data_IF_908651705599
#
_entry.id   IF_908651705599
#
_cell.length_a   1.000
_cell.length_b   1.000
_cell.length_c   1.000
_cell.angle_alpha   90.00
_cell.angle_beta   90.00
_cell.angle_gamma   90.00
#
_symmetry.space_group_name_H-M   'P 1'
#
loop_
_entity.id
_entity.type
_entity.pdbx_description
1 polymer ?
#
# COMPACT_ATOMS: atom_id res chain seq x y z
N UNK A 1 33.24 31.97 -19.24
CA UNK A 1 33.50 30.74 -18.21
C UNK A 1 33.02 30.80 -17.30
N UNK A 2 31.89 29.48 -16.88
CA UNK A 2 31.29 29.29 -15.69
C UNK A 2 29.87 29.10 -15.77
N UNK A 3 29.33 28.31 -16.62
CA UNK A 3 28.00 27.73 -16.64
C UNK A 3 28.10 26.35 -17.22
N UNK A 4 28.52 25.56 -16.81
CA UNK A 4 28.66 23.79 -16.50
C UNK A 4 27.48 23.75 -15.45
N UNK A 5 27.75 24.48 -14.66
CA UNK A 5 26.55 23.70 -13.44
C UNK A 5 25.22 24.04 -13.46
N UNK A 6 25.26 24.66 -14.16
CA UNK A 6 23.69 25.46 -14.99
C UNK A 6 23.10 24.43 -15.90
N UNK A 7 23.89 23.52 -16.75
CA UNK A 7 23.48 22.72 -17.82
C UNK A 7 22.87 21.52 -17.17
N UNK A 8 23.90 21.07 -16.10
CA UNK A 8 23.79 19.93 -15.32
C UNK A 8 22.29 19.77 -14.79
N UNK A 9 22.02 20.69 -13.89
CA UNK A 9 20.70 20.96 -13.35
C UNK A 9 19.58 21.21 -14.24
N UNK A 10 19.43 21.43 -15.85
CA UNK A 10 19.02 21.83 -16.67
C UNK A 10 17.99 20.90 -17.47
N UNK A 11 18.28 19.39 -17.41
CA UNK A 11 17.78 18.63 -18.10
C UNK A 11 16.55 18.34 -17.70
N UNK A 12 15.42 18.35 -17.98
CA UNK A 12 13.97 17.84 -16.89
C UNK A 12 14.08 16.06 -17.50
N UNK A 13 13.28 15.84 -16.60
CA UNK A 13 13.04 14.19 -17.17
C UNK A 13 11.63 14.11 -16.43
N UNK A 14 10.43 12.83 -16.48
CA UNK A 14 9.87 12.42 -15.77
C UNK A 14 9.60 11.50 -15.50
N UNK A 15 9.49 10.65 -14.61
CA UNK A 15 10.00 9.03 -14.51
C UNK A 15 8.20 8.75 -13.61
N UNK A 16 7.90 7.39 -14.12
CA UNK A 16 6.16 7.19 -13.73
C UNK A 16 6.38 6.13 -12.45
N UNK A 17 5.71 6.83 -11.67
CA UNK A 17 5.39 5.47 -10.54
C UNK A 17 3.59 5.14 -10.25
N UNK A 18 3.94 3.91 -10.21
CA UNK A 18 2.62 3.22 -9.56
C UNK A 18 2.72 2.67 -8.60
N UNK A 19 2.09 3.08 -7.28
CA UNK A 19 1.96 2.71 -6.02
C UNK A 19 0.96 2.71 -5.44
N UNK A 20 1.11 1.51 -4.72
CA UNK A 20 -0.16 1.11 -3.71
C UNK A 20 -1.11 2.32 -3.33
N UNK A 21 -2.40 2.38 -2.89
CA UNK A 21 -3.04 3.07 -2.55
C UNK A 21 -2.62 3.75 -1.30
N UNK A 22 -2.41 2.94 -0.16
CA UNK A 22 -2.05 3.02 1.28
C UNK A 22 -0.61 4.31 0.82
N UNK A 23 0.11 4.42 -0.16
CA UNK A 23 1.15 4.94 0.18
C UNK A 23 0.58 5.98 -0.64
N UNK A 24 -0.18 6.53 -1.15
CA UNK A 24 -0.77 8.09 -1.64
C UNK A 24 -0.14 9.50 -0.85
N UNK A 25 -0.28 9.94 0.68
CA UNK A 25 -0.28 10.67 1.45
C UNK A 25 1.36 10.50 1.51
N UNK A 26 1.95 9.53 1.37
CA UNK A 26 3.48 9.47 2.35
C UNK A 26 3.89 9.89 0.68
N UNK A 27 4.03 9.69 -0.37
CA UNK A 27 4.46 9.54 -1.69
C UNK A 27 4.44 11.45 -1.76
N UNK A 28 3.51 11.92 -1.37
CA UNK A 28 3.51 13.54 -1.91
C UNK A 28 4.96 14.12 -1.34
N UNK A 29 4.93 13.77 -0.34
CA UNK A 29 6.17 14.41 0.78
C UNK A 29 7.81 13.72 0.38
N UNK A 30 7.94 12.65 0.26
CA UNK A 30 8.88 11.59 -0.54
C UNK A 30 9.31 12.36 -1.86
N UNK A 31 8.76 12.42 -2.48
CA UNK A 31 8.68 13.56 -3.81
C UNK A 31 9.71 14.70 -4.15
N UNK A 32 8.34 15.02 -3.06
CA UNK A 32 8.97 16.46 -2.85
C UNK A 32 10.65 16.42 -2.03
N UNK A 33 10.66 15.62 -1.26
CA UNK A 33 12.23 15.24 -0.62
C UNK A 33 13.13 15.22 -1.53
N UNK A 34 12.71 14.32 -2.30
CA UNK A 34 13.68 14.15 -3.82
C UNK A 34 13.66 14.91 -4.67
N UNK A 35 13.26 16.13 -4.68
CA UNK A 35 13.03 17.32 -5.64
C UNK A 35 13.90 18.17 -5.23
N UNK A 36 14.44 18.07 -4.16
CA UNK A 36 14.98 19.31 -3.18
C UNK A 36 16.59 18.92 -4.13
N UNK A 37 16.89 17.17 -4.21
CA UNK A 37 18.25 17.19 -5.01
C UNK A 37 18.00 17.37 -6.78
N UNK A 38 16.85 17.05 -6.87
CA UNK A 38 16.51 16.53 -8.42
C UNK A 38 15.71 17.91 -8.82
N UNK A 39 16.01 18.94 -8.92
CA UNK A 39 14.66 19.92 -9.09
C UNK A 39 14.19 19.70 -10.53
N UNK A 40 14.74 19.25 -11.33
CA UNK A 40 14.49 18.53 -12.66
C UNK A 40 13.43 17.55 -13.24
N UNK A 41 13.51 16.79 -12.02
CA UNK A 41 13.00 16.06 -11.93
C UNK A 41 11.54 15.88 -11.31
N UNK A 42 10.13 15.31 -12.82
CA UNK A 42 8.58 15.43 -12.17
C UNK A 42 8.82 13.91 -12.03
N UNK A 43 7.77 13.87 -11.05
CA UNK A 43 7.20 12.58 -11.01
C UNK A 43 5.96 12.33 -10.58
N UNK A 44 5.15 11.78 -12.11
CA UNK A 44 3.87 11.50 -12.32
C UNK A 44 3.68 9.72 -11.14
N UNK A 45 2.78 10.16 -9.70
CA UNK A 45 2.14 9.19 -9.36
C UNK A 45 0.99 8.43 -10.06
N UNK A 46 0.66 7.18 -10.01
CA UNK A 46 -0.67 6.67 -9.90
C UNK A 46 -0.80 5.91 -8.97
N UNK A 47 -1.83 5.98 -8.18
CA UNK A 47 -2.90 5.08 -7.13
C UNK A 47 -3.86 4.33 -6.99
N UNK A 48 -3.35 3.00 -6.88
CA UNK A 48 -4.52 2.18 -6.56
C UNK A 48 -4.25 0.93 -6.24
N UNK A 49 -4.84 -0.32 -6.20
CA UNK A 49 -4.69 -1.56 -5.63
C UNK A 49 -3.11 -1.79 -6.24
N UNK A 50 -2.25 -2.63 -5.62
CA UNK A 50 -1.56 -3.36 -6.07
C UNK A 50 -1.57 -3.85 -7.09
N UNK A 51 -2.61 -5.20 -7.09
CA UNK A 51 -3.07 -5.80 -8.00
C UNK A 51 -3.51 -5.26 -9.46
N UNK A 52 -4.35 -4.18 -9.62
CA UNK A 52 -4.62 -3.21 -10.24
C UNK A 52 -3.27 -2.42 -11.04
N UNK A 53 -2.59 -2.17 -10.44
CA UNK A 53 -1.52 -1.48 -11.10
C UNK A 53 -0.60 -2.91 -11.55
N UNK A 54 -0.50 -3.57 -11.17
CA UNK A 54 0.31 -4.67 -11.58
C UNK A 54 -0.36 -5.47 -12.92
N UNK A 55 -1.70 -5.46 -13.35
CA UNK A 55 -2.50 -5.37 -14.26
C UNK A 55 -2.39 -4.80 -15.10
N UNK A 56 -2.35 -3.40 -14.87
CA UNK A 56 -1.62 -2.34 -16.10
C UNK A 56 -0.34 -2.05 -16.67
N UNK A 57 0.22 -2.60 -15.57
CA UNK A 57 1.88 -3.12 -16.56
C UNK A 57 2.03 -4.15 -17.15
N UNK A 58 1.29 -5.48 -16.52
CA UNK A 58 1.37 -6.95 -17.79
C UNK A 58 0.84 -6.11 -18.75
N UNK A 59 -0.20 -5.28 -19.20
CA UNK A 59 -0.86 -5.17 -19.90
C UNK A 59 -0.17 -4.04 -20.76
N UNK A 60 0.90 -3.78 -20.62
CA UNK A 60 1.76 -2.73 -21.23
C UNK A 60 2.06 -1.18 -20.92
N UNK A 61 1.41 -0.73 -19.77
CA UNK A 61 1.34 0.46 -19.24
C UNK A 61 2.60 0.91 -19.25
N UNK A 62 3.20 2.08 -19.49
CA UNK A 62 4.42 2.69 -18.94
C UNK A 62 4.74 3.16 -17.84
N UNK A 63 5.64 2.08 -17.35
CA UNK A 63 5.96 2.07 -15.46
C UNK A 63 7.24 1.95 -15.42
N UNK A 64 8.07 3.36 -14.67
CA UNK A 64 9.42 3.43 -14.22
C UNK A 64 9.41 2.36 -12.73
N UNK A 65 9.01 2.54 -11.71
CA UNK A 65 8.64 2.00 -10.68
C UNK A 65 6.99 1.47 -9.75
N UNK A 66 7.30 0.02 -9.46
CA UNK A 66 6.50 -0.33 -8.89
C UNK A 66 6.76 -0.11 -7.71
N UNK A 67 5.57 0.24 -6.68
CA UNK A 67 5.77 0.12 -5.30
C UNK A 67 4.21 -0.71 -4.87
N UNK A 68 4.52 -1.83 -4.32
CA UNK A 68 3.31 -2.60 -3.86
C UNK A 68 2.95 -2.95 -2.36
N UNK A 69 2.18 -3.07 -1.95
CA UNK A 69 1.90 -3.03 -0.15
C UNK A 69 1.89 -4.80 -0.24
N UNK A 70 2.20 -5.55 -1.24
CA UNK A 70 2.68 -7.02 -0.66
C UNK A 70 3.51 -7.44 -1.67
N UNK A 71 4.02 -8.64 -1.40
CA UNK A 71 5.49 -9.18 -2.04
C UNK A 71 4.71 -10.04 -3.09
N UNK A 72 3.18 -10.82 -3.04
CA UNK A 72 2.76 -11.43 -3.88
C UNK A 72 2.69 -10.84 -5.40
N UNK A 73 2.24 -9.31 -5.57
CA UNK A 73 2.01 -8.57 -6.62
C UNK A 73 3.81 -8.30 -7.04
N UNK A 74 4.81 -8.23 -6.44
CA UNK A 74 6.16 -7.90 -6.65
C UNK A 74 6.65 -8.88 -7.45
N UNK A 75 6.74 -9.89 -6.83
CA UNK A 75 6.76 -11.68 -7.30
C UNK A 75 5.92 -11.98 -9.03
N UNK A 76 4.71 -12.04 -8.72
CA UNK A 76 4.13 -12.05 -9.77
C UNK A 76 5.09 -11.01 -11.42
N UNK A 77 5.28 -10.18 -10.64
CA UNK A 77 6.11 -8.56 -11.69
C UNK A 77 7.38 -8.99 -12.18
N UNK A 78 7.96 -9.75 -11.15
CA UNK A 78 9.47 -10.08 -11.06
C UNK A 78 10.12 -11.73 -11.18
N UNK A 79 9.18 -12.79 -10.81
CA UNK A 79 9.49 -13.82 -10.75
C UNK A 79 8.81 -14.55 -12.25
N UNK A 80 7.90 -14.15 -12.45
CA UNK A 80 6.99 -15.02 -13.47
C UNK A 80 6.79 -13.99 -15.16
N UNK A 81 6.84 -12.83 -14.69
CA UNK A 81 6.83 -11.70 -15.68
C UNK A 81 8.03 -11.52 -16.36
N UNK A 82 8.92 -11.44 -15.60
CA UNK A 82 10.37 -11.18 -15.98
C UNK A 82 10.29 -9.02 -16.31
N UNK A 83 9.62 -8.56 -15.23
CA UNK A 83 9.50 -7.35 -15.44
C UNK A 83 10.32 -6.00 -14.99
N UNK A 84 11.30 -6.67 -13.85
CA UNK A 84 12.29 -5.74 -13.03
C UNK A 84 13.33 -5.73 -13.56
N UNK A 85 14.02 -4.39 -13.18
CA UNK A 85 14.97 -4.27 -13.80
C UNK A 85 16.12 -5.11 -12.51
N UNK A 86 17.03 -6.24 -13.34
CA UNK A 86 18.03 -6.88 -11.82
C UNK A 86 18.69 -5.70 -10.66
N UNK A 87 18.43 -6.23 -9.75
CA UNK A 87 19.35 -5.11 -8.98
C UNK A 87 18.46 -3.76 -7.99
N UNK A 88 17.22 -3.91 -8.65
CA UNK A 88 16.43 -2.86 -8.00
C UNK A 88 15.72 -2.77 -6.96
N UNK A 89 14.56 -4.39 -6.78
CA UNK A 89 14.12 -4.66 -6.16
C UNK A 89 14.56 -4.36 -4.45
N UNK A 90 13.79 -4.02 -3.57
CA UNK A 90 14.14 -3.47 -2.11
C UNK A 90 12.87 -3.34 -1.51
N UNK A 91 12.91 -4.37 -0.16
CA UNK A 91 12.20 -3.98 1.10
C UNK A 91 12.13 -2.74 1.23
N UNK A 92 11.06 -1.74 1.15
CA UNK A 92 10.94 -0.65 1.89
C UNK A 92 10.28 -0.36 3.50
N UNK A 93 9.48 -0.38 3.60
CA UNK A 93 8.43 -0.61 5.15
C UNK A 93 7.98 -1.82 5.41
N UNK A 94 7.20 -2.19 6.49
CA UNK A 94 6.23 -3.03 6.78
C UNK A 94 4.71 -1.84 7.07
N UNK A 95 3.96 -2.47 7.51
CA UNK A 95 2.92 -1.81 7.43
C UNK A 95 1.61 -2.70 8.65
N UNK A 96 1.21 -2.30 9.58
CA UNK A 96 0.07 -2.95 10.65
C UNK A 96 -1.44 -2.37 9.62
N UNK A 97 -1.82 -3.68 9.90
CA UNK A 97 -3.29 -4.04 9.50
C UNK A 97 -4.27 -2.95 10.86
N UNK A 98 -5.00 -2.34 10.60
CA UNK A 98 -6.13 -1.56 12.29
C UNK A 98 -7.37 -1.80 11.60
N UNK A 99 -8.29 -2.31 12.67
CA UNK A 99 -9.75 -2.11 12.61
C UNK A 99 -9.86 -0.53 13.37
N UNK A 100 -10.61 -0.73 12.88
CA UNK A 100 -11.08 1.43 12.89
C UNK A 100 -12.42 1.36 13.15
N UNK A 101 -13.13 2.45 13.64
CA UNK A 101 -14.52 2.66 13.35
C UNK A 101 -14.27 3.94 13.54
N UNK A 102 -15.86 4.98 13.25
CA UNK A 102 -15.78 6.19 12.97
C UNK A 102 -16.25 7.18 14.60
N UNK A 103 -15.41 7.97 14.17
CA UNK A 103 -15.43 8.84 16.20
C UNK A 103 -17.17 9.05 16.15
N UNK A 104 -17.13 8.28 17.24
CA UNK A 104 -18.89 8.63 18.26
C UNK A 104 -19.93 7.29 17.62
N UNK A 105 -19.18 6.02 17.01
CA UNK A 105 -20.28 5.11 16.14
C UNK A 105 -20.66 4.70 17.57
N UNK A 106 -19.77 4.47 18.78
CA UNK A 106 -20.41 3.71 19.68
C UNK A 106 -20.88 1.87 19.58
N UNK A 107 -19.76 2.19 18.96
CA UNK A 107 -19.13 0.36 17.96
C UNK A 107 -19.42 -0.79 19.26
N UNK A 108 -20.41 -1.57 19.80
CA UNK A 108 -19.56 -2.70 20.60
C UNK A 108 -18.36 -3.80 20.12
N UNK A 109 -18.29 -3.40 19.34
CA UNK A 109 -17.07 -4.02 18.34
C UNK A 109 -15.68 -3.58 18.95
N UNK A 110 -14.66 -4.46 19.87
CA UNK A 110 -13.43 -4.18 20.34
C UNK A 110 -12.44 -4.76 19.46
N UNK A 111 -12.47 -5.74 19.00
CA UNK A 111 -11.74 -6.51 18.37
C UNK A 111 -11.83 -7.36 17.21
N UNK A 112 -10.86 -8.04 15.90
CA UNK A 112 -11.42 -8.74 15.55
C UNK A 112 -12.59 -10.10 15.82
N UNK A 113 -12.34 -10.29 17.09
CA UNK A 113 -13.03 -11.28 17.44
C UNK A 113 -14.19 -11.26 17.91
N UNK A 114 -14.68 -9.82 17.79
CA UNK A 114 -16.15 -9.45 18.41
C UNK A 114 -16.88 -9.05 16.96
N UNK A 115 -15.82 -9.03 15.83
CA UNK A 115 -16.57 -8.48 14.23
C UNK A 115 -18.15 -8.84 14.47
N UNK A 116 -18.64 -10.00 14.39
CA UNK A 116 -19.99 -10.57 14.34
C UNK A 116 -20.80 -9.41 15.49
N UNK A 117 -20.32 -8.43 16.35
CA UNK A 117 -21.21 -7.31 16.77
C UNK A 117 -21.62 -6.39 16.08
N UNK A 118 -20.57 -5.78 14.35
CA UNK A 118 -20.84 -4.98 13.90
C UNK A 118 -22.51 -4.81 13.30
N UNK A 119 -23.02 -3.34 12.68
CA UNK A 119 -24.10 -3.63 11.96
C UNK A 119 -23.62 -3.77 10.48
N UNK A 120 -22.03 -3.31 10.19
CA UNK A 120 -21.66 -3.12 8.62
C UNK A 120 -20.25 -3.08 8.86
N UNK A 121 -19.56 -3.99 7.75
CA UNK A 121 -18.19 -4.18 7.62
C UNK A 121 -17.33 -3.56 6.27
N UNK A 122 -16.98 -2.76 5.84
CA UNK A 122 -16.21 -2.29 5.04
C UNK A 122 -14.88 -3.07 4.83
N UNK A 123 -14.68 -3.85 3.62
CA UNK A 123 -13.47 -5.31 3.80
C UNK A 123 -13.17 -4.74 2.35
N UNK A 124 -11.97 -4.55 2.17
CA UNK A 124 -11.38 -4.64 0.44
C UNK A 124 -11.54 -6.61 0.32
N UNK A 125 -11.78 -6.92 -1.44
CA UNK A 125 -11.50 -7.59 -1.84
C UNK A 125 -10.25 -8.47 -1.46
N UNK A 126 -10.31 -9.93 -1.62
CA UNK A 126 -9.12 -10.67 -1.25
C UNK A 126 -7.97 -10.20 -2.01
N UNK A 127 -8.50 -9.97 -3.65
CA UNK A 127 -7.11 -9.80 -4.38
C UNK A 127 -6.32 -8.63 -4.11
N UNK A 128 -6.51 -7.31 -3.37
CA UNK A 128 -6.43 -6.60 -2.28
C UNK A 128 -5.28 -6.56 -1.51
N UNK A 129 -4.69 -6.21 -1.33
CA UNK A 129 -3.02 -6.52 -0.21
C UNK A 129 -3.88 -6.33 1.31
N UNK A 130 -4.81 -5.55 1.54
CA UNK A 130 -5.06 -5.21 2.89
C UNK A 130 -6.26 -6.39 3.09
N UNK A 131 -7.15 -6.53 2.10
CA UNK A 131 -8.32 -7.35 2.06
C UNK A 131 -7.45 -8.94 2.31
N UNK A 132 -6.75 -9.11 1.77
CA UNK A 132 -5.71 -10.60 2.06
C UNK A 132 -5.03 -10.72 2.92
N UNK A 133 -4.73 -9.98 3.83
CA UNK A 133 -3.60 -9.73 5.43
C UNK A 133 -5.02 -9.90 5.88
N UNK A 134 -6.05 -8.98 6.13
CA UNK A 134 -7.43 -9.02 6.89
C UNK A 134 -7.89 -10.59 7.22
N UNK A 135 -7.93 -11.19 5.76
CA UNK A 135 -8.17 -12.70 5.80
C UNK A 135 -7.41 -13.81 6.59
N UNK A 136 -6.03 -12.99 6.21
CA UNK A 136 -5.11 -13.99 6.91
C UNK A 136 -5.23 -13.94 8.68
N UNK A 137 -5.57 -12.71 8.79
CA UNK A 137 -5.79 -12.26 10.69
C UNK A 137 -7.06 -13.02 11.57
N UNK A 138 -7.70 -13.50 10.46
CA UNK A 138 -9.24 -14.33 10.70
C UNK A 138 -8.91 -15.43 10.61
N UNK A 139 -8.49 -16.21 9.63
CA UNK A 139 -7.77 -17.69 9.62
C UNK A 139 -7.28 -17.64 10.83
N UNK A 140 -5.89 -16.93 10.96
CA UNK A 140 -4.96 -17.25 12.15
C UNK A 140 -5.95 -17.25 13.53
N UNK A 141 -6.75 -15.75 13.65
CA UNK A 141 -7.87 -15.89 15.06
C UNK A 141 -8.73 -16.95 15.44
N UNK A 142 -8.56 -18.02 14.07
CA UNK A 142 -9.66 -19.21 14.38
C UNK A 142 -11.16 -19.11 14.06
N UNK A 143 -11.20 -17.76 13.45
CA UNK A 143 -12.67 -17.18 12.72
C UNK A 143 -12.71 -17.50 11.08
N UNK A 144 -11.61 -17.74 10.53
CA UNK A 144 -12.01 -18.00 9.14
C UNK A 144 -11.36 -19.63 8.79
N UNK A 145 -12.15 -20.36 8.65
CA UNK A 145 -10.91 -21.90 8.23
C UNK A 145 -9.84 -21.65 7.19
N UNK A 146 -9.20 -22.38 7.47
CA UNK A 146 -7.94 -22.35 6.69
C UNK A 146 -8.20 -22.64 5.37
N UNK A 147 -7.46 -21.80 4.29
CA UNK A 147 -7.71 -22.04 2.93
C UNK A 147 -6.16 -21.87 2.38
N UNK A 148 -5.60 -22.52 1.18
CA UNK A 148 -4.20 -22.71 0.58
C UNK A 148 -3.78 -21.07 -0.01
N UNK A 149 -4.52 -20.28 0.14
CA UNK A 149 -4.37 -18.82 -0.70
C UNK A 149 -5.68 -18.58 0.26
N UNK A 150 -5.73 -17.59 1.18
CA UNK A 150 -6.60 -16.72 1.83
C UNK A 150 -7.09 -15.63 0.51
N UNK A 151 -6.48 -15.26 -0.34
CA UNK A 151 -7.06 -14.13 -1.18
C UNK A 151 -8.09 -14.64 -2.08
N UNK A 152 -8.35 -15.88 -1.85
CA UNK A 152 -9.31 -16.46 -2.90
C UNK A 152 -10.64 -16.73 -1.98
N UNK A 153 -10.57 -16.59 -0.50
CA UNK A 153 -11.85 -16.77 0.11
C UNK A 153 -12.85 -15.37 -0.04
N UNK A 154 -14.27 -15.89 -0.59
CA UNK A 154 -15.02 -15.05 -1.03
C UNK A 154 -15.51 -13.75 0.40
N UNK A 155 -15.74 -12.70 -0.15
CA UNK A 155 -16.10 -11.86 0.69
C UNK A 155 -17.70 -12.36 1.79
N UNK A 156 -18.53 -13.10 0.95
CA UNK A 156 -19.77 -13.99 0.81
C UNK A 156 -19.07 -15.08 2.30
N UNK A 157 -18.09 -15.29 2.21
CA UNK A 157 -17.31 -16.80 3.20
C UNK A 157 -16.92 -15.88 4.78
N UNK A 158 -16.93 -15.01 4.41
CA UNK A 158 -16.08 -14.12 5.57
C UNK A 158 -17.35 -13.09 6.66
N UNK A 159 -18.33 -12.77 5.89
CA UNK A 159 -20.02 -12.67 6.54
C UNK A 159 -20.45 -13.65 7.35
N UNK A 160 -20.57 -15.43 6.21
CA UNK A 160 -21.46 -15.96 6.84
C UNK A 160 -20.38 -16.82 7.96
N UNK A 161 -19.45 -16.64 8.45
CA UNK A 161 -18.22 -16.80 9.01
C UNK A 161 -18.41 -15.73 10.83
N UNK A 162 -19.36 -14.85 10.21
CA UNK A 162 -19.16 -13.59 11.17
C UNK A 162 -20.70 -13.67 11.11
N UNK A 163 -21.32 -14.54 11.18
CA UNK A 163 -23.12 -14.60 11.40
C UNK A 163 -23.89 -13.69 10.68
N UNK A 164 -23.04 -13.29 9.42
CA UNK A 164 -24.33 -12.92 8.50
C UNK A 164 -24.13 -11.20 8.28
N UNK A 165 -23.29 -10.69 9.15
CA UNK A 165 -22.83 -9.19 8.93
C UNK A 165 -22.68 -8.89 7.52
N UNK A 166 -23.28 -7.70 7.30
CA UNK A 166 -23.37 -6.82 6.52
C UNK A 166 -21.83 -6.25 5.57
N UNK A 167 -21.08 -6.85 4.84
CA UNK A 167 -20.29 -6.24 4.15
C UNK A 167 -20.20 -6.20 2.99
N UNK A 168 -19.64 -4.37 3.21
CA UNK A 168 -19.56 -3.79 1.89
C UNK A 168 -18.09 -4.12 1.56
N UNK A 169 -18.27 -4.61 0.18
CA UNK A 169 -16.50 -5.12 -0.33
C UNK A 169 -15.73 -4.01 -1.23
N UNK A 170 -14.94 -3.35 -0.86
CA UNK A 170 -14.65 -2.61 -1.60
C UNK A 170 -12.96 -3.24 -2.21
N UNK A 171 -12.67 -1.78 -3.52
CA UNK A 171 -11.81 -2.65 -4.30
C UNK A 171 -10.68 -1.96 -3.92
N UNK A 172 -10.15 -1.66 -3.13
CA UNK A 172 -9.16 -0.82 -2.29
C UNK A 172 -8.86 -0.81 -1.38
N UNK A 173 -7.97 0.17 -0.35
CA UNK A 173 -7.90 0.26 1.02
C UNK A 173 -8.12 1.45 1.22
N UNK A 174 -8.38 3.02 0.04
CA UNK A 174 -8.95 4.40 0.30
C UNK A 174 -10.10 4.04 0.11
N UNK A 175 -11.43 3.18 -0.18
CA UNK A 175 -12.71 2.96 -0.17
C UNK A 175 -12.89 2.14 1.00
N UNK A 176 -12.28 1.67 1.03
CA UNK A 176 -12.59 1.17 2.68
C UNK A 176 -12.11 2.34 3.85
N UNK A 177 -11.10 3.02 4.13
CA UNK A 177 -10.98 4.42 4.78
C UNK A 177 -12.32 5.47 4.86
N UNK A 178 -12.44 5.88 3.53
CA UNK A 178 -13.57 6.83 2.97
C UNK A 178 -15.35 6.02 3.61
N UNK A 179 -15.14 4.85 3.73
CA UNK A 179 -16.30 4.42 3.97
C UNK A 179 -16.95 4.53 5.66
N UNK A 180 -15.63 3.85 6.24
CA UNK A 180 -15.71 4.36 7.73
C UNK A 180 -15.93 5.44 8.16
N UNK A 181 -14.95 5.97 7.64
CA UNK A 181 -14.48 7.64 8.01
C UNK A 181 -15.94 8.56 7.86
N UNK A 182 -16.31 8.05 7.09
CA UNK A 182 -18.07 8.80 6.25
C UNK A 182 -19.40 8.55 7.41
N UNK A 183 -18.96 6.98 8.02
CA UNK A 183 -19.94 6.41 8.66
C UNK A 183 -20.71 5.46 7.90
N UNK A 184 -20.31 5.20 6.79
CA UNK A 184 -21.36 4.55 5.87
C UNK A 184 -20.95 3.02 6.04
N UNK A 185 -20.24 2.75 7.00
CA UNK A 185 -20.17 1.36 7.17
C UNK A 185 -19.58 1.70 9.18
N UNK A 186 -20.00 0.39 9.64
CA UNK A 186 -19.83 0.93 10.98
C UNK A 186 -18.00 0.67 11.80
N UNK A 187 -17.50 -0.44 11.07
CA UNK A 187 -16.21 -0.70 11.28
C UNK A 187 -15.42 -1.25 10.05
N UNK A 188 -14.33 -0.70 9.86
CA UNK A 188 -13.30 -1.56 8.57
C UNK A 188 -11.43 -2.44 9.03
N UNK A 189 -11.23 -2.61 8.31
CA UNK A 189 -9.85 -2.90 8.63
C UNK A 189 -9.24 -1.95 6.59
N UNK A 190 -8.11 -1.65 7.67
CA UNK A 190 -7.68 -0.13 6.70
C UNK A 190 -5.64 -0.89 7.35
N UNK A 191 -4.87 0.36 6.85
CA UNK A 191 -3.43 0.02 7.16
C UNK A 191 -3.15 1.14 8.28
N UNK A 192 -2.42 1.33 9.14
CA UNK A 192 -2.30 2.10 10.46
C UNK A 192 -1.63 3.86 9.10
N UNK A 193 -1.03 3.22 8.45
CA UNK A 193 -0.95 4.63 7.63
C UNK A 193 -1.93 4.96 7.17
N UNK A 194 -3.31 4.54 6.92
CA UNK A 194 -4.36 5.17 6.22
C UNK A 194 -4.89 6.80 7.06
N UNK A 195 -4.69 6.27 8.50
CA UNK A 195 -5.23 6.91 9.76
C UNK A 195 -5.14 8.32 9.84
N UNK A 196 -3.32 8.63 9.74
CA UNK A 196 -2.41 9.47 9.08
C UNK A 196 -3.74 10.69 8.74
N UNK A 197 -3.67 11.80 9.47
CA UNK A 197 -4.68 12.56 8.94
C UNK A 197 -6.42 13.01 9.62
N UNK A 198 -6.87 11.57 9.73
CA UNK A 198 -7.64 10.91 10.02
C UNK A 198 -8.12 10.68 11.42
N UNK A 199 -6.95 11.81 12.79
CA UNK A 199 -7.33 11.43 13.99
C UNK A 199 -8.46 11.79 14.53
N UNK A 200 -9.39 12.97 14.29
CA UNK A 200 -10.24 13.29 14.40
C UNK A 200 -11.59 13.11 13.91
N UNK A 201 -11.68 12.02 12.70
CA UNK A 201 -12.69 11.09 12.14
C UNK A 201 -13.21 9.90 12.34
N UNK A 202 -11.86 9.18 12.83
CA UNK A 202 -11.34 7.69 12.80
C UNK A 202 -10.86 7.43 14.03
N UNK A 203 -11.27 6.20 14.94
CA UNK A 203 -10.92 5.80 16.16
C UNK A 203 -9.92 4.48 15.95
N UNK A 204 -9.19 4.29 16.23
CA UNK A 204 -8.42 2.60 16.15
C UNK A 204 -9.02 2.14 16.77
N UNK A 205 -9.62 0.56 17.05
CA UNK A 205 -10.17 -0.28 17.86
C UNK A 205 -9.08 -1.31 18.30
N UNK A 206 -8.15 -1.91 17.30
CA UNK A 206 -7.23 -3.02 17.30
C UNK A 206 -6.72 -2.22 16.39
N UNK A 207 -5.05 -2.50 17.07
CA UNK A 207 -4.16 -2.54 15.64
C UNK A 207 -3.59 -4.32 15.58
N UNK A 208 -3.43 -5.07 14.54
CA UNK A 208 -3.71 -6.40 14.44
C UNK A 208 -2.14 -6.51 14.65
N UNK A 209 -1.94 -7.45 15.28
CA UNK A 209 -0.37 -7.55 15.53
C UNK A 209 0.33 -8.43 14.36
N UNK A 210 1.29 -8.74 13.70
CA UNK A 210 1.95 -9.33 12.66
C UNK A 210 2.18 -10.78 12.62
N UNK A 211 1.66 -11.16 14.17
CA UNK A 211 1.29 -12.85 14.57
C UNK A 211 0.01 -13.31 14.00
N UNK A 212 -0.80 -12.48 13.71
CA UNK A 212 -2.04 -12.69 13.04
C UNK A 212 -2.17 -12.57 11.61
N UNK A 213 -1.57 -11.39 11.35
CA UNK A 213 -1.25 -10.66 9.60
C UNK A 213 -0.06 -11.28 9.16
N UNK A 214 1.25 -11.93 9.69
CA UNK A 214 2.06 -11.99 9.11
C UNK A 214 2.90 -10.36 8.57
N UNK A 215 3.91 -10.71 7.94
CA UNK A 215 4.57 -9.00 8.15
C UNK A 215 3.86 -9.04 6.64
N UNK A 216 3.26 -7.47 6.56
CA UNK A 216 2.92 -6.44 5.32
C UNK A 216 4.11 -5.55 4.90
N UNK A 217 5.08 -6.51 4.47
CA UNK A 217 6.44 -5.73 3.57
C UNK A 217 5.96 -5.20 1.81
N UNK A 218 6.34 -4.10 1.95
CA UNK A 218 6.08 -2.87 0.53
C UNK A 218 7.26 -3.25 -0.12
N UNK A 219 7.70 -3.65 -0.91
CA UNK A 219 8.52 -3.79 -2.01
C UNK A 219 8.32 -2.97 -2.44
N UNK A 220 9.60 -2.68 -3.29
CA UNK A 220 10.00 -1.58 -4.46
C UNK A 220 10.45 -2.59 -5.88
N UNK A 221 10.54 -1.90 -6.79
CA UNK A 221 11.38 -1.77 -7.85
C UNK A 221 11.33 -1.43 -9.08
N UNK A 222 12.54 -1.36 -10.18
CA UNK A 222 12.35 -0.64 -11.27
C UNK A 222 11.87 -1.58 -12.45
N UNK A 223 10.92 -1.34 -12.93
CA UNK A 223 9.94 -2.08 -14.21
C UNK A 223 11.23 -1.80 -15.54
N UNK A 224 11.00 -2.37 -16.34
CA UNK A 224 11.13 -2.57 -17.41
C UNK A 224 10.65 -1.37 -18.35
N UNK A 225 10.37 -0.27 -18.68
CA UNK A 225 9.78 0.61 -19.22
C UNK A 225 10.73 0.90 -21.14
N UNK A 226 10.28 -0.17 -21.76
CA UNK A 226 10.64 0.38 -23.04
C UNK A 226 10.43 1.75 -23.93
N UNK A 227 9.75 2.75 -23.10
CA UNK A 227 9.40 4.21 -23.72
C UNK A 227 10.83 5.08 -23.61
N UNK A 228 11.36 4.67 -22.16
CA UNK A 228 11.98 5.15 -21.31
C UNK A 228 13.55 5.65 -22.09
N UNK A 229 14.03 6.81 -22.03
CA UNK A 229 14.80 7.30 -22.41
C UNK A 229 16.11 6.56 -21.35
N UNK A 230 17.53 7.09 -21.54
CA UNK A 230 18.32 6.66 -20.22
C UNK A 230 18.30 7.43 -19.16
N UNK A 231 18.11 9.01 -18.92
CA UNK A 231 17.85 9.81 -18.24
C UNK A 231 16.90 9.54 -16.95
N UNK A 232 15.43 8.83 -17.82
CA UNK A 232 14.11 8.74 -17.28
C UNK A 232 14.64 7.34 -16.26
N UNK A 233 15.35 6.11 -16.79
CA UNK A 233 15.76 4.70 -16.33
C UNK A 233 16.54 5.39 -15.21
N UNK A 234 17.65 6.23 -15.23
CA UNK A 234 18.70 6.25 -14.59
C UNK A 234 18.27 6.93 -13.56
N UNK A 235 17.39 8.18 -13.60
CA UNK A 235 16.38 8.73 -12.43
C UNK A 235 15.59 7.91 -11.98
N UNK A 236 15.13 6.90 -12.33
CA UNK A 236 14.05 5.94 -11.64
C UNK A 236 14.47 5.10 -10.59
N UNK A 237 15.62 4.61 -10.49
CA UNK A 237 16.66 3.85 -10.44
C UNK A 237 17.17 4.73 -8.85
N UNK A 238 17.43 6.24 -9.05
CA UNK A 238 18.20 6.83 -8.00
C UNK A 238 16.89 7.02 -7.31
N UNK A 239 15.80 7.81 -7.47
CA UNK A 239 14.36 7.51 -6.71
C UNK A 239 14.19 6.02 -5.81
N UNK A 240 14.34 5.30 -6.45
CA UNK A 240 14.70 3.68 -5.60
C UNK A 240 15.55 3.71 -4.88
N UNK A 241 16.30 4.13 -4.83
CA UNK A 241 17.89 4.24 -3.86
C UNK A 241 17.71 5.53 -2.93
N UNK A 242 16.69 6.65 -2.99
CA UNK A 242 15.97 7.21 -1.92
C UNK A 242 15.48 6.86 -1.18
N UNK A 243 14.19 6.16 -1.28
CA UNK A 243 13.66 5.59 -0.82
C UNK A 243 13.83 4.40 0.44
N UNK A 244 15.53 4.08 -0.09
CA UNK A 244 15.54 3.33 1.58
C UNK A 244 17.00 4.71 2.26
N UNK A 245 16.21 5.84 1.90
CA UNK A 245 17.70 6.28 2.94
C UNK A 245 16.88 6.35 4.64
N UNK A 246 18.11 7.02 5.00
CA UNK A 246 17.74 7.38 6.44
C UNK A 246 16.33 8.54 6.70
N UNK A 247 16.58 9.33 5.30
CA UNK A 247 15.91 10.54 4.83
C UNK A 247 14.32 10.31 4.56
N UNK A 248 14.52 9.31 4.05
CA UNK A 248 13.11 8.70 3.52
C UNK A 248 12.47 8.00 4.66
N UNK A 249 13.34 7.01 5.51
CA UNK A 249 12.52 6.29 6.86
C UNK A 249 11.83 7.11 7.69
N UNK A 250 12.64 8.11 8.06
CA UNK A 250 12.00 9.78 8.64
C UNK A 250 10.84 9.77 8.24
N UNK A 251 10.50 10.29 6.97
CA UNK A 251 9.53 10.52 6.61
C UNK A 251 8.44 9.08 6.77
N UNK A 252 8.44 7.55 6.24
CA UNK A 252 7.86 7.06 6.48
C UNK A 252 7.14 6.84 8.13
N UNK A 253 8.29 7.04 8.59
CA UNK A 253 7.64 6.79 10.30
C UNK A 253 6.69 7.84 10.92
N UNK A 254 7.33 9.33 10.28
CA UNK A 254 5.86 10.45 10.59
C UNK A 254 4.08 10.01 9.58
N UNK A 255 4.40 9.03 8.87
CA UNK A 255 2.97 8.55 8.36
C UNK A 255 2.48 7.13 9.01
N UNK A 256 3.18 7.03 9.80
CA UNK A 256 2.29 5.48 10.50
C UNK A 256 3.28 4.01 9.78
N UNK A 257 4.56 4.67 8.99
CA UNK A 257 4.98 3.68 8.55
C UNK A 257 5.63 2.36 9.21
N UNK A 258 6.09 1.33 9.88
CA UNK A 258 7.17 0.64 10.32
C UNK A 258 8.40 -0.08 9.38
N UNK A 259 9.54 1.13 9.66
CA UNK A 259 10.82 0.88 8.65
C UNK A 259 11.54 0.01 9.31
N UNK A 260 11.29 -0.85 10.55
CA UNK A 260 12.15 -1.90 10.63
C UNK A 260 12.35 -3.17 9.59
N UNK A 261 12.42 -3.17 8.72
CA UNK A 261 12.43 -4.16 7.63
C UNK A 261 13.92 -4.58 7.34
N UNK A 262 14.42 -5.41 6.83
CA UNK A 262 15.73 -6.05 6.05
C UNK A 262 15.30 -5.90 4.79
N UNK A 263 16.16 -5.53 4.16
CA UNK A 263 16.21 -5.29 2.44
C UNK A 263 16.38 -6.40 1.70
#
# INVERSE_FOLDING_TARGET
SNDTTADDAGEETTIIVFAAKSLNQVMEELITKFQETHPNVNVQGSYDSSGTLLTQIEEGAACDVFFSAAVKQMDQLDETDGLVVDGTRHNVVNNQVCLVTYKESNTEVTSLEDLNKASSIALADGSVPVGKYTRQALVNAGILEKADDVSTIPTATVSEALGGVEINECANVGAVTSAVAEGSNEVGTVYYSDTYGLEDRLEILQVIPYDLTGDVIYPVAQVQNPEAEELESTTAKEFIDFLITDDAKTIFRKYYFDTDVEN
#
